data_IF_657054408670
#
_entry.id   IF_657054408670
#
_cell.length_a   1.000
_cell.length_b   1.000
_cell.length_c   1.000
_cell.angle_alpha   90.00
_cell.angle_beta   90.00
_cell.angle_gamma   90.00
#
_symmetry.space_group_name_H-M   'P 1'
#
loop_
_entity.id
_entity.type
_entity.pdbx_description
1 polymer ?
#
# COMPACT_ATOMS: atom_id res chain seq x y z
N UNK A 1 -27.25 -23.42 10.73
CA UNK A 1 -28.21 -24.50 10.98
C UNK A 1 -30.28 -24.14 11.74
N UNK A 2 -31.13 -24.42 10.54
CA UNK A 2 -31.96 -24.35 10.86
C UNK A 2 -33.13 -25.21 11.47
N UNK A 3 -34.33 -24.55 11.82
CA UNK A 3 -35.28 -25.34 13.12
C UNK A 3 -36.22 -26.23 11.81
N UNK A 4 -36.39 -25.89 10.74
CA UNK A 4 -36.90 -26.58 9.94
C UNK A 4 -36.31 -26.41 8.16
N UNK A 5 -36.25 -27.57 7.29
CA UNK A 5 -36.22 -27.85 6.13
C UNK A 5 -36.34 -26.47 4.72
N UNK A 6 -37.89 -26.29 5.14
CA UNK A 6 -37.98 -24.99 4.03
C UNK A 6 -37.16 -23.47 4.26
N UNK A 7 -37.09 -23.45 5.83
CA UNK A 7 -36.26 -22.10 6.24
C UNK A 7 -34.60 -22.80 5.75
N UNK A 8 -33.86 -23.75 5.86
CA UNK A 8 -32.56 -23.98 5.25
C UNK A 8 -32.74 -24.06 3.54
N UNK A 9 -33.63 -24.44 3.19
CA UNK A 9 -33.41 -24.69 1.31
C UNK A 9 -33.58 -22.64 0.90
N UNK A 10 -34.90 -22.10 1.66
CA UNK A 10 -34.80 -20.67 1.61
C UNK A 10 -33.76 -20.16 1.69
N UNK A 11 -33.02 -20.44 2.80
CA UNK A 11 -31.62 -19.69 2.90
C UNK A 11 -30.45 -19.78 1.85
N UNK A 12 -30.51 -21.31 1.67
CA UNK A 12 -29.30 -21.66 0.34
C UNK A 12 -29.51 -20.68 -0.55
N UNK A 13 -31.09 -21.13 -1.10
CA UNK A 13 -31.15 -20.30 -2.14
C UNK A 13 -31.51 -18.61 -2.11
N UNK A 14 -31.61 -18.18 -1.39
CA UNK A 14 -31.01 -16.87 -1.15
C UNK A 14 -29.24 -16.54 -0.68
N UNK A 15 -28.60 -17.64 -0.20
CA UNK A 15 -26.95 -17.51 -0.70
C UNK A 15 -26.46 -17.71 -2.08
N UNK A 16 -27.41 -18.79 -2.71
CA UNK A 16 -26.74 -18.90 -4.30
C UNK A 16 -26.95 -17.69 -4.47
N UNK A 17 -28.31 -16.82 -4.58
CA UNK A 17 -28.74 -15.84 -5.48
C UNK A 17 -27.70 -14.42 -5.15
N UNK A 18 -27.49 -14.29 -3.80
CA UNK A 18 -26.55 -13.42 -3.25
C UNK A 18 -25.56 -13.43 -3.90
N UNK A 19 -24.66 -14.41 -4.51
CA UNK A 19 -23.27 -14.91 -5.12
C UNK A 19 -23.54 -15.07 -6.42
N UNK A 20 -24.74 -14.96 -7.36
CA UNK A 20 -24.71 -15.12 -8.51
C UNK A 20 -24.17 -14.48 -9.27
N UNK A 21 -22.84 -13.78 -9.13
CA UNK A 21 -22.34 -12.90 -9.98
C UNK A 21 -21.08 -13.67 -9.86
N UNK A 22 -20.25 -14.58 -8.53
CA UNK A 22 -19.41 -15.20 -8.34
C UNK A 22 -19.04 -15.77 -9.59
N UNK A 23 -17.32 -16.20 -10.27
CA UNK A 23 -17.31 -16.87 -11.13
C UNK A 23 -17.23 -18.49 -10.52
N UNK A 24 -16.71 -18.69 -9.83
CA UNK A 24 -17.81 -20.23 -8.70
C UNK A 24 -18.73 -20.10 -8.76
N UNK A 25 -19.02 -21.57 -9.39
CA UNK A 25 -20.85 -21.96 -8.83
C UNK A 25 -20.87 -22.68 -6.95
N UNK A 26 -21.92 -22.19 -6.86
CA UNK A 26 -22.30 -22.75 -5.78
C UNK A 26 -23.45 -23.57 -5.83
N UNK A 27 -23.04 -24.85 -5.22
CA UNK A 27 -24.03 -26.36 -5.27
C UNK A 27 -24.33 -26.53 -3.55
N UNK A 28 -25.37 -26.38 -3.20
CA UNK A 28 -26.30 -26.65 -2.13
C UNK A 28 -26.95 -27.60 -2.21
N UNK A 29 -26.71 -28.52 -0.68
CA UNK A 29 -27.85 -29.79 -0.02
C UNK A 29 -27.62 -29.21 1.25
N UNK A 30 -29.11 -30.24 1.29
CA UNK A 30 -29.25 -29.98 2.75
C UNK A 30 -29.47 -31.41 3.78
N UNK A 31 -28.55 -31.21 4.84
CA UNK A 31 -28.31 -32.67 5.81
C UNK A 31 -29.66 -32.22 7.18
N UNK A 32 -30.14 -33.53 7.17
CA UNK A 32 -31.22 -33.58 9.05
C UNK A 32 -30.21 -34.05 9.39
N UNK A 33 -29.93 -33.18 10.35
CA UNK A 33 -28.88 -33.64 11.69
C UNK A 33 -29.69 -33.60 13.38
N UNK A 34 -29.98 -34.81 13.71
CA UNK A 34 -30.17 -35.00 15.07
C UNK A 34 -29.48 -34.75 16.28
N UNK A 35 -30.24 -33.45 16.75
CA UNK A 35 -28.93 -32.69 18.09
C UNK A 35 -29.68 -33.76 19.43
N UNK A 36 -29.52 -33.91 20.43
CA UNK A 36 -30.16 -34.08 21.69
C UNK A 36 -30.40 -32.63 22.32
N UNK A 37 -30.46 -32.14 22.80
CA UNK A 37 -31.45 -31.23 23.58
C UNK A 37 -30.10 -31.76 25.32
N UNK A 38 -29.35 -30.98 25.02
CA UNK A 38 -28.62 -30.57 27.11
C UNK A 38 -29.33 -30.82 27.75
N UNK A 39 -29.39 -31.28 28.61
CA UNK A 39 -29.77 -31.60 29.94
C UNK A 39 -30.25 -30.26 30.13
N UNK A 40 -31.08 -30.02 31.31
CA UNK A 40 -31.38 -28.40 31.81
C UNK A 40 -30.61 -28.40 33.05
N UNK A 41 -30.23 -29.57 33.30
CA UNK A 41 -29.33 -29.65 34.89
C UNK A 41 -28.06 -30.55 34.46
N UNK A 42 -27.00 -29.64 35.09
CA UNK A 42 -25.46 -29.86 35.06
C UNK A 42 -25.54 -31.56 35.64
N UNK A 43 -25.08 -32.86 35.21
CA UNK A 43 -24.92 -33.90 35.96
C UNK A 43 -25.53 -34.86 35.45
N UNK A 44 -25.37 -36.23 35.79
CA UNK A 44 -25.87 -37.58 36.27
C UNK A 44 -27.28 -37.32 36.00
N UNK A 45 -28.21 -37.83 35.03
CA UNK A 45 -29.98 -37.70 34.70
C UNK A 45 -30.67 -38.46 36.07
N UNK A 46 -31.54 -38.00 36.52
CA UNK A 46 -32.04 -38.81 37.51
C UNK A 46 -32.77 -39.97 36.87
N UNK A 47 -33.11 -40.92 37.87
CA UNK A 47 -33.56 -42.65 37.39
C UNK A 47 -35.10 -41.74 36.96
N UNK A 48 -35.74 -41.18 37.11
CA UNK A 48 -37.05 -40.57 36.66
C UNK A 48 -37.12 -39.25 35.41
N UNK A 49 -36.15 -39.28 35.30
CA UNK A 49 -36.08 -37.59 34.07
C UNK A 49 -36.58 -38.20 32.65
N UNK A 50 -37.43 -37.46 31.91
CA UNK A 50 -37.40 -37.91 30.47
C UNK A 50 -36.37 -37.99 29.82
N UNK A 51 -36.48 -38.78 28.68
CA UNK A 51 -35.19 -38.85 27.50
C UNK A 51 -35.09 -37.65 27.07
N UNK A 52 -34.07 -36.58 26.86
CA UNK A 52 -33.70 -35.88 26.42
C UNK A 52 -34.63 -35.81 25.03
N UNK A 53 -34.91 -34.52 24.45
CA UNK A 53 -35.61 -34.31 23.19
C UNK A 53 -35.05 -34.56 21.92
N UNK A 54 -35.13 -35.39 21.24
CA UNK A 54 -34.62 -35.58 19.98
C UNK A 54 -35.33 -34.25 18.65
N UNK A 55 -34.19 -33.29 18.67
CA UNK A 55 -34.90 -32.34 17.77
C UNK A 55 -33.87 -32.47 16.46
N UNK A 56 -34.44 -32.44 15.05
CA UNK A 56 -33.90 -32.49 13.83
C UNK A 56 -33.62 -31.05 13.50
N UNK A 57 -32.72 -31.07 13.26
CA UNK A 57 -32.47 -29.27 12.96
C UNK A 57 -31.60 -30.10 11.34
N UNK A 58 -31.73 -28.78 10.63
CA UNK A 58 -31.52 -28.98 9.33
C UNK A 58 -30.08 -27.72 8.67
N UNK A 59 -28.96 -28.62 8.79
CA UNK A 59 -27.72 -28.21 8.15
C UNK A 59 -27.35 -27.78 6.35
N UNK A 60 -27.76 -26.36 6.07
CA UNK A 60 -26.90 -26.62 4.82
C UNK A 60 -25.40 -26.76 4.78
N UNK A 61 -25.33 -27.47 3.58
CA UNK A 61 -23.72 -27.41 3.14
C UNK A 61 -23.66 -27.01 1.87
N UNK A 62 -22.62 -26.28 1.72
CA UNK A 62 -21.78 -25.36 0.24
C UNK A 62 -20.40 -25.97 -0.62
N UNK A 63 -20.85 -26.50 -1.32
CA UNK A 63 -19.71 -26.89 -2.19
C UNK A 63 -19.48 -25.81 -3.18
N UNK A 64 -18.28 -25.43 -3.08
CA UNK A 64 -17.76 -24.45 -3.98
C UNK A 64 -17.05 -25.06 -5.50
N UNK A 65 -17.88 -24.92 -6.29
CA UNK A 65 -17.25 -25.90 -7.71
C UNK A 65 -16.59 -24.56 -8.71
N UNK A 66 -15.58 -25.13 -8.46
CA UNK A 66 -14.45 -24.27 -9.64
C UNK A 66 -14.99 -23.83 -11.49
N UNK A 67 -14.77 -22.80 -11.74
CA UNK A 67 -15.24 -21.88 -12.64
C UNK A 67 -15.20 -23.20 -14.27
N UNK A 68 -16.43 -23.80 -14.78
CA UNK A 68 -15.33 -24.31 -16.30
C UNK A 68 -14.16 -23.37 -17.32
N UNK A 69 -13.33 -24.35 -17.64
CA UNK A 69 -12.41 -23.23 -18.63
C UNK A 69 -12.87 -22.68 -19.32
N UNK A 70 -14.04 -22.63 -20.21
CA UNK A 70 -14.88 -21.26 -20.99
C UNK A 70 -14.83 -19.94 -20.19
N UNK A 71 -16.16 -20.66 -19.21
CA UNK A 71 -16.25 -19.21 -18.31
C UNK A 71 -14.98 -18.36 -17.84
N UNK A 72 -13.91 -18.84 -17.23
CA UNK A 72 -12.72 -18.36 -16.61
C UNK A 72 -11.78 -17.92 -18.28
N UNK A 73 -11.80 -18.44 -19.04
CA UNK A 73 -11.27 -17.56 -20.50
C UNK A 73 -12.29 -16.24 -20.53
N UNK A 74 -13.14 -16.28 -21.06
CA UNK A 74 -14.75 -15.09 -20.93
C UNK A 74 -14.29 -14.08 -20.23
N UNK A 75 -14.45 -14.41 -18.99
CA UNK A 75 -14.04 -13.54 -17.62
C UNK A 75 -12.39 -12.79 -17.61
N UNK A 76 -11.54 -13.52 -18.76
CA UNK A 76 -10.10 -12.86 -18.71
C UNK A 76 -10.35 -12.01 -19.81
N UNK A 77 -10.87 -12.53 -20.69
CA UNK A 77 -10.50 -11.64 -21.75
C UNK A 77 -11.25 -10.39 -22.04
N UNK A 78 -12.95 -10.94 -21.03
CA UNK A 78 -13.20 -9.15 -20.20
C UNK A 78 -12.09 -8.80 -19.48
N UNK A 79 -11.39 -8.91 -18.58
CA UNK A 79 -10.78 -8.42 -17.35
C UNK A 79 -9.49 -7.76 -17.93
N UNK A 80 -8.74 -8.43 -19.03
CA UNK A 80 -7.78 -7.83 -19.64
C UNK A 80 -7.91 -6.97 -20.72
N UNK A 81 -9.11 -6.68 -21.24
CA UNK A 81 -9.22 -5.56 -21.53
C UNK A 81 -9.16 -4.41 -21.72
N UNK A 82 -8.17 -3.32 -21.90
CA UNK A 82 -7.34 -2.64 -21.86
C UNK A 82 -7.62 -1.56 -23.06
N UNK A 83 -8.57 -0.38 -23.11
CA UNK A 83 -8.96 0.67 -24.12
C UNK A 83 -7.95 1.71 -23.61
N UNK A 84 -7.16 2.46 -24.77
CA UNK A 84 -6.34 3.66 -24.57
C UNK A 84 -6.85 4.39 -25.96
N UNK A 85 -7.34 5.40 -25.75
CA UNK A 85 -7.22 6.35 -26.45
C UNK A 85 -6.09 7.74 -26.33
N UNK A 86 -5.52 7.62 -27.92
CA UNK A 86 -4.49 8.80 -28.19
C UNK A 86 -4.38 9.54 -29.21
N UNK A 87 -4.14 10.62 -29.43
CA UNK A 87 -4.05 11.43 -30.35
C UNK A 87 -2.73 11.54 -30.86
N UNK A 88 -1.89 10.21 -30.66
CA UNK A 88 -0.78 9.95 -31.78
C UNK A 88 -1.21 9.11 -32.69
N UNK A 89 -0.95 9.93 -34.10
CA UNK A 89 -1.10 9.39 -35.77
C UNK A 89 -0.69 8.53 -36.27
N UNK A 90 0.94 8.57 -35.77
CA UNK A 90 1.83 8.10 -36.32
C UNK A 90 2.56 6.45 -35.36
N UNK A 91 2.08 5.12 -36.11
CA UNK A 91 2.53 4.05 -35.24
C UNK A 91 4.26 4.01 -35.33
N UNK A 92 4.93 4.53 -36.27
CA UNK A 92 6.43 4.70 -36.43
C UNK A 92 7.03 5.21 -35.13
N UNK A 93 6.07 5.98 -34.54
CA UNK A 93 6.58 7.26 -33.24
C UNK A 93 6.60 6.74 -32.09
N UNK A 94 5.76 5.48 -31.65
CA UNK A 94 5.49 5.33 -30.35
C UNK A 94 4.19 3.49 -30.79
N UNK A 95 5.02 2.65 -30.69
CA UNK A 95 4.85 1.32 -30.46
C UNK A 95 3.21 1.42 -29.41
N UNK A 96 2.24 0.40 -29.43
CA UNK A 96 1.29 0.47 -28.56
C UNK A 96 1.65 -0.31 -27.27
N UNK A 97 2.81 -0.72 -27.45
CA UNK A 97 3.85 -1.17 -26.07
C UNK A 97 4.17 -0.22 -25.31
N UNK A 98 4.68 0.93 -26.10
CA UNK A 98 5.12 2.10 -25.18
C UNK A 98 3.94 3.03 -24.98
N UNK A 99 3.31 3.14 -25.42
CA UNK A 99 1.68 3.38 -25.20
C UNK A 99 0.99 3.01 -24.05
N UNK A 100 1.25 2.17 -23.99
CA UNK A 100 0.27 0.96 -22.80
C UNK A 100 1.35 1.66 -21.63
N UNK A 101 2.43 1.50 -21.58
CA UNK A 101 3.92 1.55 -20.59
C UNK A 101 3.81 3.06 -20.00
N UNK A 102 3.52 4.37 -20.93
CA UNK A 102 3.19 5.46 -20.40
C UNK A 102 1.77 5.38 -19.66
N UNK A 103 1.01 4.91 -19.89
CA UNK A 103 -0.09 4.82 -19.24
C UNK A 103 -0.24 4.62 -17.91
N UNK A 104 0.58 3.33 -18.00
CA UNK A 104 0.74 2.80 -16.55
C UNK A 104 1.47 3.40 -15.70
N UNK A 105 2.56 3.97 -16.44
CA UNK A 105 3.61 4.95 -15.69
C UNK A 105 3.12 6.43 -14.71
N UNK A 106 1.74 6.73 -15.28
CA UNK A 106 1.11 7.58 -14.68
C UNK A 106 0.50 7.27 -12.96
N UNK A 107 0.75 5.88 -12.32
CA UNK A 107 0.59 5.60 -11.44
C UNK A 107 1.68 6.20 -10.55
N UNK A 108 2.71 6.28 -11.06
CA UNK A 108 4.15 6.87 -10.16
C UNK A 108 3.91 7.92 -9.82
N UNK A 109 3.23 8.99 -11.00
CA UNK A 109 3.05 10.43 -10.71
C UNK A 109 1.52 10.60 -9.44
N UNK A 110 0.65 9.58 -9.63
CA UNK A 110 -0.69 9.94 -8.69
C UNK A 110 0.05 9.10 -7.18
N UNK A 111 0.82 8.60 -7.57
CA UNK A 111 1.62 7.77 -6.07
C UNK A 111 1.90 9.14 -4.92
N UNK A 112 2.68 10.05 -6.13
CA UNK A 112 3.28 10.63 -5.34
C UNK A 112 2.82 12.00 -4.73
N UNK A 113 1.39 12.12 -5.66
CA UNK A 113 0.32 13.12 -5.02
C UNK A 113 -0.38 12.64 -4.48
N UNK A 114 -0.64 11.60 -3.56
CA UNK A 114 -1.16 11.05 -2.59
C UNK A 114 -0.97 11.52 -1.06
N UNK A 115 0.49 11.85 -0.93
CA UNK A 115 1.18 12.24 -0.20
C UNK A 115 0.35 13.47 0.36
N UNK A 116 0.16 14.68 -0.81
CA UNK A 116 -0.10 15.79 -0.86
C UNK A 116 -1.77 15.75 -0.68
N UNK A 117 -2.39 14.61 -1.09
CA UNK A 117 -3.80 14.47 -0.53
C UNK A 117 -4.43 13.79 0.13
N UNK A 118 -3.11 13.69 1.53
CA UNK A 118 -3.44 12.86 2.56
C UNK A 118 -3.79 13.87 3.74
N UNK A 119 -5.16 13.56 4.30
CA UNK A 119 -5.71 14.73 5.88
C UNK A 119 -4.78 14.27 6.55
N UNK A 120 -3.93 13.40 6.97
CA UNK A 120 -2.98 13.20 8.36
C UNK A 120 -2.01 14.37 8.01
N UNK A 121 -0.98 14.45 6.72
CA UNK A 121 -0.10 15.64 6.31
C UNK A 121 -0.16 16.62 6.44
N UNK A 122 -1.08 17.19 5.74
CA UNK A 122 -1.96 18.08 5.33
C UNK A 122 -2.61 18.65 6.24
N UNK A 123 -3.54 18.03 6.87
CA UNK A 123 -5.04 18.50 7.77
C UNK A 123 -3.99 19.32 9.11
N UNK A 124 -3.17 19.05 9.65
CA UNK A 124 -3.11 19.53 10.44
C UNK A 124 -2.46 20.98 10.44
N UNK A 125 -2.34 20.98 9.25
CA UNK A 125 -2.25 22.84 8.85
C UNK A 125 -3.24 23.63 8.64
N UNK A 126 -3.86 24.39 9.60
CA UNK A 126 -4.42 25.61 9.97
C UNK A 126 -4.44 26.44 9.29
N UNK A 127 -4.86 26.78 8.17
CA UNK A 127 -5.12 28.14 7.27
C UNK A 127 -6.01 28.95 7.21
N UNK A 128 -5.84 30.22 8.27
CA UNK A 128 -7.61 30.90 7.91
C UNK A 128 -7.86 31.58 6.60
N UNK A 129 -7.02 31.96 6.26
CA UNK A 129 -6.94 33.03 4.74
C UNK A 129 -7.36 32.36 3.46
N UNK A 130 -8.07 32.11 2.47
CA UNK A 130 -8.28 31.63 1.62
C UNK A 130 -6.79 31.69 0.55
N UNK A 131 -6.11 33.04 0.60
CA UNK A 131 -4.61 33.56 0.03
C UNK A 131 -3.80 32.57 0.76
N UNK A 132 -3.73 32.25 1.96
CA UNK A 132 -2.16 31.53 2.42
C UNK A 132 -2.72 29.83 2.23
N UNK A 133 -4.13 29.23 1.73
CA UNK A 133 -4.27 28.01 1.46
C UNK A 133 -3.75 28.13 -0.04
N UNK A 134 -4.04 29.06 -0.50
CA UNK A 134 -3.14 28.93 -1.98
C UNK A 134 -2.00 29.35 -2.32
N UNK A 135 -1.29 29.92 -1.60
CA UNK A 135 0.50 29.68 -1.48
C UNK A 135 0.70 28.68 -1.11
N UNK A 136 0.15 27.81 0.00
CA UNK A 136 0.57 26.69 0.77
C UNK A 136 0.57 25.46 -0.56
N UNK A 137 -0.60 25.45 -1.13
CA UNK A 137 -0.58 24.66 -2.33
C UNK A 137 0.66 24.69 -3.55
N UNK A 138 1.10 25.85 -3.27
CA UNK A 138 2.29 26.10 -4.93
C UNK A 138 3.44 25.69 -3.78
N UNK A 139 3.35 26.05 -2.45
CA UNK A 139 4.72 25.49 -1.57
C UNK A 139 4.70 23.47 -1.97
N UNK A 140 3.67 23.30 -1.51
CA UNK A 140 3.42 22.02 -1.71
C UNK A 140 3.48 21.15 -3.13
N UNK A 141 3.76 21.79 -4.57
CA UNK A 141 3.78 21.70 -5.68
C UNK A 141 5.37 21.43 -5.36
N UNK A 142 5.92 22.56 -5.52
CA UNK A 142 7.37 22.81 -5.46
C UNK A 142 8.09 21.57 -4.65
N UNK A 143 7.30 21.60 -3.61
CA UNK A 143 8.52 20.31 -2.26
C UNK A 143 8.09 19.51 -2.93
N UNK A 144 7.06 18.66 -3.55
CA UNK A 144 6.60 17.38 -4.59
C UNK A 144 7.49 17.51 -5.74
N UNK A 145 8.17 18.47 -6.52
CA UNK A 145 8.98 18.55 -7.53
C UNK A 145 10.19 18.56 -7.37
N UNK A 146 10.80 19.27 -5.81
CA UNK A 146 12.10 18.93 -5.77
C UNK A 146 12.20 17.66 -5.00
N UNK A 147 11.19 17.00 -4.29
CA UNK A 147 11.18 15.73 -3.75
C UNK A 147 11.72 14.47 -4.88
N UNK A 148 10.35 14.74 -6.00
CA UNK A 148 10.72 13.68 -7.12
C UNK A 148 12.33 13.76 -7.90
N UNK A 149 12.23 15.12 -8.13
CA UNK A 149 13.61 15.64 -8.62
C UNK A 149 14.93 14.53 -7.93
N UNK A 150 14.89 14.86 -6.17
CA UNK A 150 15.64 14.52 -5.31
C UNK A 150 15.63 13.35 -5.45
N UNK A 151 15.03 11.87 -5.79
CA UNK A 151 14.70 10.67 -5.52
C UNK A 151 15.09 9.63 -7.05
N UNK A 152 14.80 10.83 -8.43
CA UNK A 152 14.98 10.70 -9.29
C UNK A 152 16.70 10.68 -9.61
N UNK A 153 17.33 11.47 -9.30
CA UNK A 153 18.82 11.54 -9.33
C UNK A 153 19.15 10.48 -8.50
N UNK A 154 18.48 10.51 -7.23
CA UNK A 154 19.51 9.19 -6.68
C UNK A 154 18.95 7.98 -6.90
N UNK A 155 18.07 7.70 -7.79
CA UNK A 155 18.02 6.41 -8.51
C UNK A 155 18.24 6.38 -9.58
N UNK A 156 18.55 7.04 -10.45
CA UNK A 156 19.25 7.22 -11.50
C UNK A 156 21.12 6.77 -11.40
N UNK A 157 21.67 7.70 -10.32
CA UNK A 157 22.97 7.47 -9.89
C UNK A 157 22.82 5.97 -9.50
N UNK A 158 21.93 5.50 -8.22
CA UNK A 158 21.93 3.84 -8.20
C UNK A 158 22.03 2.47 -8.62
N UNK A 159 21.48 3.10 -9.94
CA UNK A 159 21.42 1.88 -11.10
C UNK A 159 22.82 2.10 -11.65
N UNK A 160 24.15 3.07 -11.41
CA UNK A 160 24.86 2.55 -11.88
C UNK A 160 26.16 1.76 -11.14
N UNK A 161 25.29 1.36 -9.89
CA UNK A 161 26.28 1.13 -8.45
C UNK A 161 26.08 -0.26 -8.33
N UNK A 162 26.70 -0.92 -8.27
CA UNK A 162 27.27 -2.44 -7.94
C UNK A 162 26.68 -2.91 -6.56
N UNK A 163 27.03 -1.96 -6.10
CA UNK A 163 26.52 -1.98 -4.40
C UNK A 163 25.03 -1.65 -4.11
N UNK A 164 24.10 -2.38 -2.96
CA UNK A 164 23.40 -1.44 -2.57
C UNK A 164 23.30 -0.62 -1.65
N UNK A 165 22.72 0.20 -1.06
CA UNK A 165 23.13 1.31 0.16
C UNK A 165 22.30 0.72 0.91
N UNK A 166 23.18 1.05 1.94
CA UNK A 166 22.41 0.24 3.30
C UNK A 166 22.14 1.00 4.65
N UNK A 167 20.30 1.44 4.50
CA UNK A 167 19.74 2.19 4.73
C UNK A 167 19.17 2.03 6.40
N UNK A 168 18.83 2.63 6.77
CA UNK A 168 18.24 2.32 8.54
C UNK A 168 17.60 0.56 8.89
N UNK A 169 17.71 0.03 10.06
CA UNK A 169 17.31 -0.95 10.00
C UNK A 169 18.16 -2.16 9.25
N UNK A 170 19.37 -1.79 8.86
CA UNK A 170 20.15 -2.78 7.91
C UNK A 170 19.19 -3.20 6.81
N UNK A 171 18.66 -2.45 5.80
CA UNK A 171 18.01 -2.72 4.69
C UNK A 171 18.73 -2.33 3.82
N UNK A 172 18.94 -3.58 2.76
CA UNK A 172 19.87 -2.99 1.67
C UNK A 172 18.81 -2.76 0.72
N UNK A 173 19.33 -1.81 -0.27
CA UNK A 173 18.28 -1.95 -1.19
C UNK A 173 19.17 -0.73 -2.47
N UNK A 174 18.79 -1.44 -3.93
CA UNK A 174 19.14 -0.55 -5.47
C UNK A 174 18.46 0.35 -5.54
N UNK A 175 17.32 0.31 -5.05
CA UNK A 175 16.32 1.28 -5.24
C UNK A 175 15.47 2.21 -3.82
N UNK A 176 16.19 2.71 -3.70
CA UNK A 176 16.06 3.37 -2.33
C UNK A 176 14.83 4.58 -2.91
N UNK A 177 13.75 4.70 -1.51
CA UNK A 177 12.69 5.91 -1.43
C UNK A 177 13.60 7.15 -0.78
N UNK A 178 13.31 8.06 -1.54
CA UNK A 178 13.79 9.97 -0.83
C UNK A 178 13.16 9.90 0.70
N UNK A 179 12.74 9.01 1.17
CA UNK A 179 12.08 9.08 2.34
C UNK A 179 12.97 8.28 3.42
N UNK A 180 13.27 7.29 3.12
CA UNK A 180 14.03 6.68 3.37
C UNK A 180 15.76 7.07 3.57
N UNK A 181 16.04 7.75 2.59
CA UNK A 181 17.35 8.57 2.44
C UNK A 181 17.29 9.36 3.51
N UNK A 182 16.63 10.43 3.11
CA UNK A 182 16.48 11.57 3.98
C UNK A 182 16.06 11.26 5.79
N UNK A 183 15.46 10.36 5.82
CA UNK A 183 15.58 9.84 7.34
C UNK A 183 17.08 9.27 8.09
N UNK A 184 18.00 8.99 7.37
CA UNK A 184 19.54 9.32 7.41
C UNK A 184 19.94 10.17 7.90
N UNK A 185 19.65 11.12 7.41
CA UNK A 185 20.16 12.56 7.72
C UNK A 185 18.91 13.09 8.72
N UNK A 186 18.09 12.80 9.13
CA UNK A 186 17.19 13.54 10.33
C UNK A 186 17.89 13.62 11.45
N UNK A 187 18.67 12.72 11.56
CA UNK A 187 19.39 13.07 12.80
C UNK A 187 20.41 13.49 13.03
N UNK A 188 21.56 14.08 11.87
CA UNK A 188 22.41 15.15 11.67
C UNK A 188 22.43 16.34 12.61
N UNK A 189 23.47 16.90 13.21
CA UNK A 189 23.91 17.58 14.01
C UNK A 189 24.60 18.14 14.01
N UNK A 190 24.37 19.58 14.05
CA UNK A 190 25.45 20.29 13.70
C UNK A 190 26.06 21.25 15.27
N UNK A 191 27.08 21.46 15.85
CA UNK A 191 27.75 22.18 16.84
C UNK A 191 28.46 23.24 16.42
N UNK A 192 28.30 24.90 17.20
CA UNK A 192 29.26 25.85 17.02
C UNK A 192 30.34 26.12 18.58
N UNK A 193 30.90 26.06 17.58
CA UNK A 193 32.77 26.10 18.46
C UNK A 193 33.38 27.31 18.10
N UNK A 194 34.43 27.76 19.51
CA UNK A 194 35.17 28.89 19.18
C UNK A 194 36.16 28.35 19.56
N UNK A 195 36.98 28.46 17.99
CA UNK A 195 38.60 28.19 17.67
C UNK A 195 39.10 29.49 17.64
N UNK A 196 40.17 30.04 18.60
CA UNK A 196 40.66 30.79 18.26
C UNK A 196 40.14 32.31 18.05
N UNK A 197 38.87 32.39 18.90
CA UNK A 197 38.08 33.42 19.04
C UNK A 197 37.22 33.71 16.97
N UNK A 198 37.34 32.33 16.77
CA UNK A 198 36.49 32.59 15.34
C UNK A 198 35.10 31.59 15.77
N UNK A 199 33.88 31.72 15.71
CA UNK A 199 32.82 31.02 15.86
C UNK A 199 32.60 29.97 14.10
N UNK A 200 32.98 28.76 14.26
CA UNK A 200 32.86 27.52 13.44
C UNK A 200 31.86 26.88 13.51
N UNK A 201 30.95 26.09 12.46
CA UNK A 201 29.69 25.76 12.74
C UNK A 201 31.01 24.23 12.53
N UNK A 202 30.13 23.19 13.08
CA UNK A 202 31.44 21.73 12.91
C UNK A 202 30.25 20.28 13.20
N UNK A 203 30.25 19.51 12.25
CA UNK A 203 29.79 17.83 12.27
C UNK A 203 30.55 17.50 13.31
N UNK A 204 29.34 17.18 14.23
CA UNK A 204 29.74 16.33 15.48
C UNK A 204 29.30 14.87 15.38
N UNK A 205 28.68 14.46 14.14
CA UNK A 205 27.98 12.76 13.74
C UNK A 205 29.31 11.88 13.61
N UNK A 206 29.10 10.42 14.00
CA UNK A 206 29.78 10.23 13.26
C UNK A 206 29.70 9.96 12.09
N UNK A 207 31.57 9.51 11.40
CA UNK A 207 31.06 9.30 10.10
C UNK A 207 30.51 8.00 9.67
N UNK A 208 29.97 8.00 8.37
CA UNK A 208 29.19 7.42 8.19
C UNK A 208 29.04 7.44 6.58
N UNK A 209 29.81 6.18 5.88
CA UNK A 209 30.36 5.90 4.50
C UNK A 209 28.80 5.90 3.47
N UNK A 210 27.41 5.48 3.86
CA UNK A 210 26.58 5.96 3.63
C UNK A 210 25.61 7.39 3.42
N UNK A 211 25.96 7.98 4.23
CA UNK A 211 25.93 9.29 3.89
C UNK A 211 26.68 10.02 3.11
N UNK A 212 28.16 9.82 2.93
CA UNK A 212 28.96 10.23 2.32
C UNK A 212 28.71 10.12 0.76
N UNK A 213 28.90 8.35 0.70
CA UNK A 213 28.12 8.21 -0.86
C UNK A 213 26.82 8.33 -1.14
N UNK A 214 25.99 9.09 -0.30
CA UNK A 214 24.54 9.43 -0.93
C UNK A 214 24.73 10.94 -1.27
N UNK A 215 26.00 11.73 -0.60
CA UNK A 215 25.82 13.34 -0.57
C UNK A 215 26.96 13.24 -1.99
N UNK A 216 27.84 12.39 -1.88
CA UNK A 216 28.58 12.01 -3.69
C UNK A 216 27.65 12.08 -4.88
N UNK A 217 26.45 11.32 -4.83
CA UNK A 217 25.64 11.04 -5.97
C UNK A 217 24.60 12.51 -6.34
N UNK A 218 25.33 13.74 -5.58
CA UNK A 218 24.41 14.74 -5.60
C UNK A 218 25.90 15.96 -6.13
N UNK A 219 26.90 15.36 -6.13
CA UNK A 219 28.27 16.23 -6.50
C UNK A 219 28.86 17.12 -4.44
N UNK A 220 27.98 15.97 -3.50
CA UNK A 220 28.19 16.88 -2.67
C UNK A 220 29.16 16.20 -1.19
N UNK A 221 29.75 17.21 -0.22
CA UNK A 221 30.14 16.11 0.67
C UNK A 221 29.94 17.14 1.88
N UNK A 222 30.29 16.35 3.08
CA UNK A 222 30.20 16.79 4.37
C UNK A 222 30.19 17.69 4.95
N UNK A 223 30.90 18.92 4.30
CA UNK A 223 31.04 20.51 4.47
C UNK A 223 30.28 21.05 4.27
N UNK A 224 28.91 20.51 3.79
CA UNK A 224 27.49 21.35 3.85
C UNK A 224 27.26 21.23 5.35
N UNK A 225 27.51 20.30 6.05
CA UNK A 225 27.10 20.73 7.85
C UNK A 225 28.65 21.46 8.81
N UNK A 226 29.13 21.42 7.95
CA UNK A 226 30.68 22.13 9.00
C UNK A 226 30.68 23.95 8.47
N UNK A 227 30.95 24.10 6.81
CA UNK A 227 31.36 25.20 6.01
C UNK A 227 30.01 25.80 6.33
N UNK A 228 30.06 27.39 6.70
CA UNK A 228 29.38 28.41 5.74
C UNK A 228 29.84 28.40 4.28
N UNK A 229 29.19 28.53 3.23
CA UNK A 229 29.37 29.00 2.44
C UNK A 229 28.88 30.79 2.42
N UNK A 230 30.22 31.50 1.74
CA UNK A 230 29.47 32.51 1.72
C UNK A 230 28.42 33.00 0.69
N UNK A 231 27.26 32.87 0.18
CA UNK A 231 26.94 33.22 -0.87
C UNK A 231 27.67 34.64 -1.17
N UNK A 232 28.13 34.92 -2.58
CA UNK A 232 28.25 35.72 -3.05
C UNK A 232 27.30 36.96 -3.24
#
# INVERSE_FOLDING_TARGET
>A
MYSCEADAQQAADAFVHTKRRSLHTLQTSIESVQTQEKHARRGRPRKDEATPVIKTEYRVLVEVVAPTQEASQAWREQESTFVLMTEIRDDQSLSDRMVLRLYKDQNEVECQFRYLKSPYHVGPIFLQRPSRVKTFGYLMLLSLLLYSAFEYILREQMAQETEPLILPGKRKSFRPTGASVLEMFEKMVTTWVSIEGQRQRVNVNPANPQRERILGFFGLDMSIYSEIQKSA
#
